data_IF_867983100188
#
_entry.id   IF_867983100188
#
_cell.length_a   1.000
_cell.length_b   1.000
_cell.length_c   1.000
_cell.angle_alpha   90.00
_cell.angle_beta   90.00
_cell.angle_gamma   90.00
#
_symmetry.space_group_name_H-M   'P 1'
#
loop_
_entity.id
_entity.type
_entity.pdbx_description
1 polymer ?
#
# COMPACT_ATOMS: atom_id res chain seq x y z
N UNK A 1 13.01 -23.64 -28.23
CA UNK A 1 13.03 -24.17 -26.75
C UNK A 1 14.47 -24.27 -26.65
N UNK A 2 15.37 -23.06 -25.41
CA UNK A 2 16.94 -23.17 -25.14
C UNK A 2 16.81 -24.25 -23.80
N UNK A 3 17.73 -25.10 -23.75
CA UNK A 3 17.86 -26.15 -23.08
C UNK A 3 19.48 -25.75 -22.27
N UNK A 4 19.75 -25.46 -20.88
CA UNK A 4 21.27 -25.57 -20.76
C UNK A 4 21.55 -26.68 -20.72
N UNK A 5 23.38 -26.95 -20.90
CA UNK A 5 23.95 -27.89 -19.47
C UNK A 5 24.07 -27.49 -17.86
N UNK A 6 24.62 -28.27 -17.29
CA UNK A 6 24.50 -27.85 -15.61
C UNK A 6 26.28 -26.66 -16.12
N UNK A 7 25.85 -25.22 -15.47
CA UNK A 7 26.59 -24.27 -15.21
C UNK A 7 28.19 -24.86 -14.72
N UNK A 8 29.75 -24.36 -15.08
CA UNK A 8 30.42 -24.83 -14.29
C UNK A 8 31.28 -23.15 -13.84
N UNK A 9 31.46 -22.84 -12.59
CA UNK A 9 32.39 -21.99 -12.60
C UNK A 9 33.93 -22.33 -12.78
N UNK A 10 34.29 -21.05 -13.59
CA UNK A 10 35.68 -21.24 -14.51
C UNK A 10 36.43 -21.59 -13.33
N UNK A 11 38.16 -21.31 -13.32
CA UNK A 11 39.07 -21.56 -12.37
C UNK A 11 39.23 -19.90 -11.78
N UNK A 12 39.07 -18.76 -12.90
CA UNK A 12 38.97 -17.60 -12.08
C UNK A 12 38.05 -17.41 -11.69
N UNK A 13 36.85 -18.13 -11.60
CA UNK A 13 35.06 -17.94 -10.67
C UNK A 13 35.06 -18.61 -9.10
N UNK A 14 35.93 -19.75 -9.33
CA UNK A 14 36.24 -20.35 -8.01
C UNK A 14 37.57 -19.83 -7.08
N UNK A 15 38.52 -19.40 -7.94
CA UNK A 15 39.63 -18.68 -6.94
C UNK A 15 38.94 -17.37 -6.30
N UNK A 16 37.50 -16.73 -6.95
CA UNK A 16 36.80 -15.38 -6.39
C UNK A 16 36.25 -16.24 -5.18
N UNK A 17 35.50 -17.24 -5.74
CA UNK A 17 34.71 -17.67 -4.84
C UNK A 17 35.85 -18.00 -3.29
N UNK A 18 36.46 -18.58 -3.74
CA UNK A 18 37.79 -18.98 -2.07
C UNK A 18 37.95 -17.61 -1.52
N UNK A 19 38.76 -16.59 -2.37
CA UNK A 19 38.69 -15.28 -1.65
C UNK A 19 37.48 -14.81 -1.04
N UNK A 20 36.72 -14.63 -1.37
CA UNK A 20 35.41 -14.16 -0.81
C UNK A 20 34.81 -15.32 0.51
N UNK A 21 34.94 -16.47 -0.01
CA UNK A 21 34.81 -17.45 1.98
C UNK A 21 35.82 -16.81 2.68
N UNK A 22 37.23 -16.64 2.34
CA UNK A 22 38.22 -16.24 3.29
C UNK A 22 37.72 -14.55 3.57
N UNK A 23 36.92 -14.25 3.25
CA UNK A 23 36.32 -12.46 4.28
C UNK A 23 37.19 -11.76 3.05
N UNK A 24 37.77 -11.64 2.14
CA UNK A 24 39.29 -10.78 1.33
C UNK A 24 38.85 -10.23 0.52
N UNK A 25 37.17 -10.32 -0.19
CA UNK A 25 36.20 -9.59 -1.29
C UNK A 25 35.12 -9.48 -0.61
N UNK A 26 34.16 -8.81 -1.39
CA UNK A 26 32.45 -9.50 -2.01
C UNK A 26 32.63 -9.61 -2.90
N UNK A 27 31.91 -10.70 -3.45
CA UNK A 27 31.43 -11.01 -4.86
C UNK A 27 30.38 -9.82 -5.70
N UNK A 28 31.13 -9.06 -6.85
CA UNK A 28 30.32 -8.02 -7.72
C UNK A 28 30.03 -8.74 -8.89
N UNK A 29 28.77 -9.02 -9.17
CA UNK A 29 28.21 -9.40 -10.53
C UNK A 29 27.94 -8.27 -11.08
N UNK A 30 29.10 -8.52 -12.59
CA UNK A 30 28.97 -7.01 -13.71
C UNK A 30 28.53 -7.18 -14.68
N UNK A 31 28.00 -8.46 -15.49
CA UNK A 31 27.36 -8.32 -16.59
C UNK A 31 27.13 -10.02 -16.76
N UNK A 32 26.07 -10.19 -17.40
CA UNK A 32 25.92 -11.52 -18.48
C UNK A 32 26.25 -11.16 -19.99
N UNK A 33 26.68 -12.43 -20.09
CA UNK A 33 27.34 -12.36 -22.16
C UNK A 33 26.67 -13.63 -22.51
N UNK A 34 25.51 -13.63 -23.70
CA UNK A 34 25.68 -14.61 -24.39
C UNK A 34 26.35 -14.24 -26.14
N UNK A 35 26.44 -15.69 -26.53
CA UNK A 35 27.42 -16.17 -27.32
C UNK A 35 26.98 -17.15 -28.36
N UNK A 36 27.35 -18.02 -29.61
CA UNK A 36 27.27 -18.44 -30.81
C UNK A 36 28.26 -19.57 -30.85
N UNK A 37 29.20 -19.26 -30.15
CA UNK A 37 30.32 -20.38 -29.78
C UNK A 37 29.51 -21.76 -29.43
N UNK A 38 30.05 -22.84 -29.82
CA UNK A 38 30.12 -24.28 -29.84
C UNK A 38 31.19 -24.85 -29.34
N UNK A 39 31.00 -25.54 -28.06
CA UNK A 39 31.74 -26.76 -27.83
C UNK A 39 31.86 -28.16 -27.99
N UNK A 40 32.91 -28.85 -28.00
CA UNK A 40 32.92 -30.18 -28.62
C UNK A 40 32.71 -30.82 -27.33
N UNK A 41 32.04 -32.13 -27.07
CA UNK A 41 31.80 -33.09 -26.10
C UNK A 41 33.49 -33.12 -25.36
N UNK A 42 33.13 -32.87 -24.00
CA UNK A 42 34.51 -33.05 -23.27
C UNK A 42 34.90 -32.15 -22.89
N UNK A 43 35.08 -31.12 -23.91
CA UNK A 43 36.02 -29.56 -24.02
C UNK A 43 36.10 -29.05 -22.41
N UNK A 44 36.98 -28.51 -21.94
CA UNK A 44 37.32 -27.80 -20.74
C UNK A 44 36.71 -26.13 -20.87
N UNK A 45 35.47 -26.52 -20.59
CA UNK A 45 34.82 -24.81 -20.67
C UNK A 45 35.44 -24.28 -19.26
N UNK A 46 35.61 -24.75 -18.15
CA UNK A 46 35.98 -24.26 -16.98
C UNK A 46 37.17 -23.79 -17.03
N UNK A 47 38.17 -23.43 -17.83
CA UNK A 47 39.15 -23.04 -17.72
C UNK A 47 39.40 -21.41 -18.45
N UNK A 48 37.88 -21.32 -19.17
CA UNK A 48 37.90 -20.21 -20.32
C UNK A 48 37.80 -18.88 -19.48
N UNK A 49 38.28 -18.30 -19.65
CA UNK A 49 38.62 -16.24 -19.38
C UNK A 49 37.31 -15.76 -19.87
N UNK A 50 36.63 -16.09 -21.43
CA UNK A 50 35.90 -15.49 -22.40
C UNK A 50 34.83 -16.48 -22.46
N UNK A 51 33.56 -15.88 -22.85
CA UNK A 51 33.07 -16.76 -24.44
C UNK A 51 33.59 -17.24 -25.61
N UNK A 52 33.43 -17.79 -26.42
CA UNK A 52 34.10 -18.17 -27.33
C UNK A 52 33.75 -17.48 -28.49
N UNK A 53 32.58 -16.91 -28.87
CA UNK A 53 32.07 -16.15 -29.76
C UNK A 53 30.99 -15.28 -28.81
N UNK A 54 31.37 -14.76 -28.30
CA UNK A 54 30.32 -13.61 -27.58
C UNK A 54 29.96 -12.91 -28.01
N UNK A 55 28.54 -12.19 -28.34
CA UNK A 55 27.59 -11.26 -28.90
C UNK A 55 26.92 -10.26 -28.40
N UNK A 56 26.00 -10.98 -27.11
CA UNK A 56 25.82 -9.78 -26.10
C UNK A 56 26.22 -9.56 -25.40
N UNK A 57 25.82 -8.19 -24.44
CA UNK A 57 26.20 -7.92 -23.60
C UNK A 57 24.82 -7.67 -22.77
N UNK A 58 24.45 -8.06 -21.43
CA UNK A 58 23.52 -8.36 -21.14
C UNK A 58 23.39 -7.27 -19.36
N UNK A 59 22.44 -6.94 -19.22
CA UNK A 59 22.46 -6.07 -18.06
C UNK A 59 22.15 -7.21 -16.79
N UNK A 60 22.40 -7.09 -15.83
CA UNK A 60 21.66 -8.49 -14.68
C UNK A 60 20.63 -7.85 -14.18
N UNK A 61 19.06 -7.87 -13.96
CA UNK A 61 17.88 -6.93 -14.00
C UNK A 61 17.20 -7.13 -12.45
N UNK A 62 17.72 -8.20 -11.13
CA UNK A 62 18.04 -8.72 -10.43
C UNK A 62 18.40 -9.69 -9.83
N UNK A 63 18.66 -9.83 -8.43
CA UNK A 63 19.46 -10.94 -7.69
C UNK A 63 17.85 -11.68 -6.47
N UNK A 64 17.86 -12.71 -6.57
CA UNK A 64 16.76 -13.77 -5.39
C UNK A 64 18.16 -14.24 -4.12
N UNK A 65 17.87 -14.18 -3.33
CA UNK A 65 18.28 -15.38 -2.40
C UNK A 65 17.44 -16.64 -2.45
N UNK A 66 18.38 -17.73 -2.87
CA UNK A 66 17.57 -18.78 -2.57
C UNK A 66 18.10 -19.44 -1.33
N UNK A 67 19.32 -19.45 -1.07
CA UNK A 67 19.56 -19.55 0.34
C UNK A 67 21.41 -18.99 0.44
N UNK A 68 21.86 -19.41 1.98
CA UNK A 68 23.56 -18.44 1.97
C UNK A 68 24.03 -18.58 0.89
N UNK A 69 24.42 -19.62 -0.22
CA UNK A 69 25.16 -19.73 -0.44
C UNK A 69 25.06 -19.63 -2.28
N UNK A 70 23.24 -19.49 -2.57
CA UNK A 70 23.36 -19.59 -3.88
C UNK A 70 22.41 -18.36 -4.10
N UNK A 71 22.46 -17.87 -5.22
CA UNK A 71 21.82 -16.77 -5.99
C UNK A 71 21.11 -17.23 -6.91
N UNK A 72 19.82 -16.94 -7.24
CA UNK A 72 19.04 -16.80 -8.11
C UNK A 72 19.28 -15.03 -8.97
N UNK A 73 19.85 -15.57 -10.21
CA UNK A 73 19.88 -13.79 -11.42
C UNK A 73 18.96 -14.08 -12.46
N UNK A 74 18.04 -13.19 -12.21
CA UNK A 74 16.99 -12.49 -13.42
C UNK A 74 17.74 -11.74 -14.96
N UNK A 75 17.93 -12.26 -15.66
CA UNK A 75 18.74 -12.14 -16.81
C UNK A 75 17.53 -12.08 -18.53
N UNK A 76 17.06 -10.86 -18.73
CA UNK A 76 16.59 -11.17 -20.06
C UNK A 76 17.36 -10.47 -21.43
N UNK A 77 17.07 -11.93 -21.91
CA UNK A 77 18.39 -12.30 -23.36
C UNK A 77 17.30 -11.64 -24.32
N UNK A 78 17.60 -10.14 -24.90
CA UNK A 78 16.63 -9.52 -25.87
C UNK A 78 17.54 -9.00 -27.23
N UNK A 79 16.56 -9.09 -27.74
CA UNK A 79 17.09 -8.10 -29.53
C UNK A 79 17.29 -6.84 -29.24
N UNK A 80 16.52 -6.07 -28.09
CA UNK A 80 16.27 -4.74 -28.02
C UNK A 80 16.88 -4.12 -26.31
N UNK A 81 17.93 -3.60 -26.09
CA UNK A 81 18.41 -4.16 -24.77
C UNK A 81 17.83 -2.28 -24.68
N UNK A 82 17.80 -1.60 -25.37
CA UNK A 82 17.59 -0.17 -25.22
C UNK A 82 16.88 0.76 -26.47
N UNK A 83 16.70 1.87 -26.82
CA UNK A 83 16.62 2.56 -27.75
C UNK A 83 17.36 2.84 -28.91
N UNK A 84 18.51 2.52 -28.12
CA UNK A 84 19.94 3.02 -28.98
C UNK A 84 20.93 1.78 -28.95
N UNK A 85 20.59 0.87 -28.15
CA UNK A 85 21.29 -0.48 -28.31
C UNK A 85 20.23 -1.85 -28.27
N UNK A 86 20.83 -2.18 -29.98
CA UNK A 86 19.56 -3.23 -30.30
C UNK A 86 20.50 -4.28 -31.08
N UNK A 87 19.79 -5.55 -31.55
CA UNK A 87 21.13 -6.80 -32.21
C UNK A 87 20.74 -6.89 -33.49
N UNK A 88 21.76 -6.23 -33.95
CA UNK A 88 22.18 -5.76 -35.45
C UNK A 88 21.58 -7.23 -36.25
N UNK A 89 22.61 -7.98 -35.64
CA UNK A 89 22.12 -9.42 -36.60
C UNK A 89 22.02 -10.75 -35.57
N UNK A 90 21.12 -11.68 -36.42
CA UNK A 90 20.55 -12.58 -35.40
C UNK A 90 21.45 -14.15 -35.11
N UNK A 91 21.81 -14.46 -34.29
CA UNK A 91 22.35 -15.70 -33.99
C UNK A 91 21.64 -16.67 -32.74
N UNK A 92 21.94 -17.79 -33.25
CA UNK A 92 22.03 -19.18 -32.22
C UNK A 92 22.71 -19.08 -30.86
N UNK A 93 22.01 -18.89 -29.89
CA UNK A 93 22.36 -18.81 -28.53
C UNK A 93 22.33 -20.20 -28.10
N UNK A 94 23.97 -20.45 -27.82
CA UNK A 94 24.52 -21.74 -27.63
C UNK A 94 26.05 -21.40 -25.92
N UNK A 95 25.94 -20.07 -25.83
CA UNK A 95 26.79 -20.03 -24.61
C UNK A 95 26.16 -18.47 -24.01
N UNK A 96 26.55 -18.83 -22.06
CA UNK A 96 26.15 -17.73 -21.39
C UNK A 96 27.13 -17.76 -20.30
N UNK A 97 27.48 -16.32 -20.27
CA UNK A 97 28.46 -16.16 -19.39
C UNK A 97 28.04 -15.26 -18.17
N UNK A 98 28.39 -15.42 -16.75
CA UNK A 98 28.62 -14.42 -15.77
C UNK A 98 29.88 -13.63 -15.58
N UNK A 99 29.94 -12.91 -15.18
CA UNK A 99 31.02 -11.87 -15.37
C UNK A 99 31.13 -11.25 -13.87
N UNK A 100 32.12 -11.04 -13.07
CA UNK A 100 32.49 -11.07 -11.97
C UNK A 100 33.69 -9.94 -11.62
N UNK A 101 34.16 -8.88 -10.45
CA UNK A 101 34.79 -8.35 -10.71
C UNK A 101 35.82 -8.94 -9.69
N UNK A 102 36.88 -9.14 -10.04
CA UNK A 102 38.32 -10.15 -8.80
C UNK A 102 38.95 -8.66 -8.43
N UNK A 103 39.15 -8.72 -7.22
CA UNK A 103 40.07 -7.60 -6.62
C UNK A 103 41.80 -7.34 -7.31
N UNK A 104 42.35 -8.62 -7.93
CA UNK A 104 43.34 -9.08 -7.71
C UNK A 104 43.59 -9.15 -9.66
N UNK A 105 42.28 -9.85 -10.35
CA UNK A 105 42.63 -9.98 -12.13
C UNK A 105 41.61 -9.06 -12.35
N UNK A 106 40.79 -8.26 -12.06
CA UNK A 106 39.64 -7.63 -12.79
C UNK A 106 38.80 -8.01 -13.11
N UNK A 107 38.11 -7.60 -14.05
CA UNK A 107 36.94 -8.45 -14.49
C UNK A 107 36.77 -9.70 -15.64
N UNK A 108 36.13 -10.89 -14.69
CA UNK A 108 36.42 -12.12 -15.04
C UNK A 108 35.22 -12.89 -15.31
N UNK A 109 35.47 -14.00 -16.38
CA UNK A 109 34.59 -14.97 -16.60
C UNK A 109 33.89 -15.62 -15.40
N UNK A 110 32.93 -15.66 -14.50
CA UNK A 110 32.85 -15.88 -13.36
C UNK A 110 32.81 -17.63 -13.35
N UNK A 111 31.05 -17.68 -13.80
CA UNK A 111 30.31 -18.75 -14.58
C UNK A 111 30.09 -18.94 -15.72
N UNK A 112 30.03 -20.34 -16.29
CA UNK A 112 29.76 -20.66 -17.78
C UNK A 112 28.53 -21.71 -18.18
N UNK A 113 27.25 -21.37 -19.31
CA UNK A 113 27.02 -22.33 -19.48
C UNK A 113 26.65 -22.86 -20.72
N UNK A 114 26.98 -23.93 -20.87
CA UNK A 114 26.51 -24.37 -22.82
C UNK A 114 25.07 -24.55 -22.88
N UNK A 115 24.68 -24.30 -24.15
CA UNK A 115 23.42 -24.96 -24.44
C UNK A 115 23.12 -26.55 -24.89
N UNK A 116 22.41 -27.27 -24.62
CA UNK A 116 21.99 -28.75 -25.58
C UNK A 116 21.66 -28.56 -25.91
N UNK A 117 20.25 -27.81 -25.81
CA UNK A 117 19.40 -27.11 -27.35
C UNK A 117 19.41 -25.65 -27.57
N UNK A 118 19.85 -25.45 -28.67
CA UNK A 118 20.30 -23.50 -28.71
C UNK A 118 18.48 -23.05 -28.93
N UNK A 119 18.81 -21.91 -28.89
CA UNK A 119 17.60 -21.40 -29.27
C UNK A 119 17.93 -20.16 -30.47
N UNK A 120 17.17 -19.27 -31.00
CA UNK A 120 17.63 -17.98 -32.14
C UNK A 120 17.29 -17.00 -31.61
N UNK A 121 18.22 -15.94 -31.75
CA UNK A 121 17.65 -14.70 -30.99
C UNK A 121 17.54 -13.93 -32.54
N UNK A 122 16.33 -13.83 -33.03
CA UNK A 122 16.59 -12.65 -34.09
C UNK A 122 17.47 -11.38 -34.24
N UNK A 123 17.96 -10.71 -35.26
CA UNK A 123 17.64 -8.88 -35.26
C UNK A 123 16.79 -8.28 -34.81
N UNK A 124 16.96 -7.26 -34.50
CA UNK A 124 15.67 -6.43 -33.60
C UNK A 124 15.09 -5.37 -35.05
N UNK A 125 13.69 -6.08 -36.12
CA UNK A 125 12.77 -5.56 -36.95
C UNK A 125 12.47 -3.76 -36.87
N UNK A 126 12.46 -3.44 -35.45
CA UNK A 126 12.43 -2.20 -35.41
C UNK A 126 10.74 -1.91 -34.87
N UNK A 127 10.15 -2.96 -35.22
CA UNK A 127 9.06 -2.93 -34.43
C UNK A 127 8.42 -3.54 -33.09
N UNK A 128 8.94 -4.98 -33.19
CA UNK A 128 8.23 -5.66 -31.73
C UNK A 128 9.53 -6.59 -31.20
N UNK A 129 10.50 -6.12 -30.03
CA UNK A 129 11.28 -7.04 -29.47
C UNK A 129 10.98 -8.31 -28.95
N UNK A 130 12.17 -8.86 -28.82
CA UNK A 130 11.90 -10.12 -28.72
C UNK A 130 12.97 -10.33 -27.15
N UNK A 131 12.21 -11.41 -26.40
CA UNK A 131 12.63 -11.35 -24.94
C UNK A 131 12.60 -13.00 -24.56
N UNK A 132 13.70 -13.69 -24.02
CA UNK A 132 13.82 -14.66 -23.33
C UNK A 132 13.86 -14.41 -21.99
N UNK A 133 13.46 -14.51 -21.00
CA UNK A 133 13.75 -14.20 -19.39
C UNK A 133 14.31 -15.61 -18.89
N UNK A 134 15.29 -15.66 -18.44
CA UNK A 134 15.91 -16.50 -17.57
C UNK A 134 16.47 -16.51 -16.20
N UNK A 135 16.28 -17.57 -15.25
CA UNK A 135 16.66 -17.21 -13.89
C UNK A 135 17.60 -18.52 -13.34
N UNK A 136 19.18 -17.69 -13.61
CA UNK A 136 20.45 -18.36 -13.47
C UNK A 136 20.35 -18.85 -11.92
N UNK A 137 20.81 -19.80 -11.56
CA UNK A 137 21.73 -20.34 -10.54
C UNK A 137 22.74 -19.98 -10.29
N UNK A 138 23.15 -19.11 -9.28
CA UNK A 138 24.94 -19.04 -9.16
C UNK A 138 25.13 -19.68 -8.02
N UNK A 139 26.44 -20.09 -7.75
CA UNK A 139 26.86 -20.44 -6.47
C UNK A 139 28.01 -19.52 -5.78
N UNK A 140 27.70 -19.06 -4.80
CA UNK A 140 28.55 -17.67 -4.43
C UNK A 140 29.26 -18.10 -2.76
N UNK A 141 29.48 -17.21 -1.95
CA UNK A 141 30.13 -17.71 -0.99
C UNK A 141 29.28 -16.75 0.86
N UNK A 142 28.73 -15.89 -0.08
CA UNK A 142 27.59 -15.65 1.03
C UNK A 142 26.60 -14.63 0.05
N UNK A 143 25.40 -15.66 -0.41
CA UNK A 143 24.61 -15.03 -1.11
C UNK A 143 23.81 -13.37 -0.59
N UNK A 144 23.95 -13.15 0.52
CA UNK A 144 23.85 -12.05 1.02
C UNK A 144 24.44 -10.86 1.11
N UNK A 145 25.91 -10.82 0.64
CA UNK A 145 26.64 -10.22 1.15
C UNK A 145 26.70 -9.48 -0.94
N UNK A 146 26.30 -10.52 -1.97
CA UNK A 146 27.04 -10.47 -2.81
C UNK A 146 26.31 -9.28 -3.63
N UNK A 147 26.81 -8.26 -4.39
CA UNK A 147 26.17 -7.09 -5.20
C UNK A 147 26.18 -6.85 -6.73
N UNK A 148 25.19 -6.33 -7.40
CA UNK A 148 25.09 -6.47 -8.74
C UNK A 148 25.10 -5.44 -9.59
N UNK A 149 25.92 -4.93 -10.49
CA UNK A 149 25.82 -4.12 -10.98
C UNK A 149 24.47 -3.93 -12.28
N UNK A 150 23.47 -2.79 -11.73
CA UNK A 150 22.03 -3.22 -12.42
C UNK A 150 22.71 -2.20 -13.47
N UNK A 151 21.75 -2.19 -14.99
CA UNK A 151 21.74 -1.17 -15.66
C UNK A 151 20.49 -1.37 -16.27
N UNK A 152 19.65 -0.05 -15.42
CA UNK A 152 17.78 0.22 -16.14
C UNK A 152 17.43 -0.91 -16.32
N UNK A 153 17.30 -2.15 -16.01
CA UNK A 153 16.67 -3.66 -16.25
C UNK A 153 15.04 -3.33 -16.19
N UNK A 154 14.63 -4.26 -17.40
CA UNK A 154 13.03 -4.23 -17.45
C UNK A 154 12.10 -5.02 -16.31
N UNK A 155 11.51 -4.79 -15.81
CA UNK A 155 10.51 -5.33 -14.84
C UNK A 155 9.11 -6.04 -15.19
N UNK A 156 9.48 -6.99 -15.07
CA UNK A 156 8.06 -8.07 -15.68
C UNK A 156 6.58 -7.54 -14.70
N UNK A 157 6.02 -7.62 -15.23
CA UNK A 157 4.40 -7.42 -15.09
C UNK A 157 3.99 -8.04 -13.59
N UNK A 158 4.54 -9.14 -13.33
CA UNK A 158 4.58 -10.28 -12.01
C UNK A 158 5.24 -9.39 -10.84
N UNK A 159 6.54 -8.25 -11.63
CA UNK A 159 7.68 -8.02 -10.14
C UNK A 159 6.29 -6.48 -10.10
N UNK A 160 5.61 -5.88 -10.76
CA UNK A 160 4.93 -4.72 -10.59
C UNK A 160 4.32 -5.23 -9.40
N UNK A 161 3.52 -5.97 -10.15
CA UNK A 161 2.24 -7.01 -9.04
C UNK A 161 2.55 -7.08 -7.72
N UNK A 162 3.81 -7.94 -7.84
CA UNK A 162 4.53 -8.09 -6.13
C UNK A 162 4.84 -7.17 -5.43
N UNK A 163 5.18 -5.65 -6.06
CA UNK A 163 5.57 -4.44 -5.65
C UNK A 163 3.89 -4.26 -5.15
N UNK A 164 3.23 -3.39 -6.04
CA UNK A 164 1.41 -3.31 -5.61
C UNK A 164 1.03 -3.27 -4.51
N UNK A 165 1.07 -5.21 -4.32
CA UNK A 165 0.59 -6.04 -3.51
C UNK A 165 1.28 -5.31 -2.04
N UNK A 166 2.61 -5.38 -2.01
CA UNK A 166 3.60 -5.21 -1.20
C UNK A 166 3.17 -3.34 -0.48
N UNK A 167 2.90 -2.47 -1.15
CA UNK A 167 2.74 -1.35 -1.06
C UNK A 167 1.21 -1.50 -0.33
N UNK A 168 0.67 -1.83 -1.34
CA UNK A 168 -1.18 -1.77 -0.41
C UNK A 168 -1.00 -2.45 0.83
N UNK A 169 -0.45 -3.35 1.54
CA UNK A 169 -0.19 -3.78 2.38
C UNK A 169 -0.09 -3.02 3.52
N UNK A 170 1.53 -2.15 3.07
CA UNK A 170 2.33 -1.19 4.06
C UNK A 170 1.04 0.32 3.70
N UNK A 171 0.33 0.19 2.78
CA UNK A 171 -0.29 1.38 3.16
C UNK A 171 -1.62 0.98 3.90
N UNK A 172 -2.03 0.12 4.16
CA UNK A 172 -3.02 -0.39 4.87
C UNK A 172 -2.61 -0.50 6.60
N UNK A 173 -1.36 -1.05 6.55
CA UNK A 173 -0.66 -0.95 7.78
C UNK A 173 -0.34 0.07 8.49
N UNK A 174 -0.15 1.31 7.84
CA UNK A 174 -0.09 2.80 7.96
C UNK A 174 -1.59 3.59 8.57
N UNK A 175 -2.56 3.05 8.07
CA UNK A 175 -4.14 3.50 8.35
C UNK A 175 -4.00 3.28 10.29
N UNK A 176 -4.18 3.63 11.20
CA UNK A 176 -4.54 3.36 12.78
C UNK A 176 -6.06 3.17 12.58
N UNK A 177 -6.28 1.95 13.33
CA UNK A 177 -7.45 1.82 13.64
C UNK A 177 -7.54 2.14 15.11
N UNK A 178 -8.80 2.66 15.50
CA UNK A 178 -8.96 3.19 16.94
C UNK A 178 -9.66 2.50 17.61
N UNK A 179 -9.65 1.76 18.84
CA UNK A 179 -11.22 0.85 19.33
C UNK A 179 -11.20 1.22 20.84
N UNK A 180 -12.07 0.28 21.36
CA UNK A 180 -12.25 0.27 22.78
C UNK A 180 -13.14 -1.04 22.87
N UNK A 181 -12.89 -1.28 24.10
CA UNK A 181 -13.56 -2.48 24.82
C UNK A 181 -14.64 -2.37 25.90
N UNK A 182 -15.66 -3.07 26.22
CA UNK A 182 -16.04 -3.10 27.36
C UNK A 182 -16.59 -4.66 28.10
N UNK A 183 -16.73 -4.60 29.03
CA UNK A 183 -17.39 -6.02 29.51
C UNK A 183 -18.83 -6.12 29.12
N UNK A 184 -19.95 -6.93 28.48
CA UNK A 184 -20.90 -7.06 28.66
C UNK A 184 -21.76 -7.00 30.05
N UNK A 185 -22.74 -5.79 29.51
CA UNK A 185 -23.72 -5.66 30.70
C UNK A 185 -22.80 -5.10 31.96
N UNK A 186 -21.68 -4.33 31.47
CA UNK A 186 -20.99 -3.16 32.25
C UNK A 186 -21.59 -2.16 31.56
N UNK A 187 -22.11 -1.16 32.68
CA UNK A 187 -22.23 0.14 32.55
C UNK A 187 -21.47 0.88 31.48
N UNK A 188 -22.30 1.84 30.05
CA UNK A 188 -21.26 2.20 29.44
C UNK A 188 -20.72 3.91 30.02
N UNK A 189 -21.45 4.64 30.67
CA UNK A 189 -21.18 5.80 31.30
C UNK A 189 -21.09 5.34 33.03
N UNK A 190 -20.02 6.27 33.44
CA UNK A 190 -19.44 5.73 35.27
C UNK A 190 -17.66 5.55 35.38
N UNK A 191 -17.18 5.31 36.56
CA UNK A 191 -15.90 4.82 36.46
C UNK A 191 -15.49 3.47 35.92
N UNK A 192 -15.96 2.85 36.08
CA UNK A 192 -15.65 1.53 35.06
C UNK A 192 -15.38 1.88 33.59
N UNK A 193 -14.36 2.49 33.09
CA UNK A 193 -13.92 2.79 31.44
C UNK A 193 -14.11 2.13 30.73
N UNK A 194 -14.37 2.07 29.75
CA UNK A 194 -13.87 1.08 28.33
C UNK A 194 -12.15 1.22 28.26
N UNK A 195 -12.00 -0.45 27.99
CA UNK A 195 -10.60 -0.21 27.67
C UNK A 195 -9.84 0.19 26.46
N UNK A 196 -8.93 1.09 26.13
CA UNK A 196 -8.50 1.09 24.82
C UNK A 196 -7.61 0.20 24.60
N UNK A 197 -8.14 0.23 22.77
CA UNK A 197 -7.15 -1.28 21.87
C UNK A 197 -6.79 -0.27 20.79
N UNK A 198 -5.17 -0.32 20.27
CA UNK A 198 -4.81 -0.39 19.17
C UNK A 198 -3.95 1.00 19.45
N UNK A 199 -4.43 2.24 17.92
CA UNK A 199 -3.94 3.31 18.27
C UNK A 199 -4.68 4.01 19.30
N UNK A 200 -5.74 3.64 20.06
CA UNK A 200 -6.58 4.76 20.88
C UNK A 200 -5.66 4.26 22.32
N UNK A 201 -4.66 3.14 22.62
CA UNK A 201 -3.98 3.38 23.90
C UNK A 201 -3.36 4.34 24.22
N UNK A 202 -3.24 4.86 25.60
CA UNK A 202 -2.78 6.35 25.94
C UNK A 202 -3.04 7.37 25.53
N UNK A 203 -3.85 7.61 24.67
CA UNK A 203 -5.37 8.60 24.49
C UNK A 203 -6.21 9.08 25.67
N UNK A 204 -6.41 9.98 25.87
CA UNK A 204 -7.57 11.10 26.61
C UNK A 204 -8.39 11.14 25.89
N UNK A 205 -9.99 11.03 26.45
CA UNK A 205 -11.14 11.56 25.67
C UNK A 205 -12.26 12.35 27.21
N UNK A 206 -11.45 13.13 27.72
CA UNK A 206 -12.22 13.97 28.63
C UNK A 206 -12.53 15.53 28.28
N UNK A 207 -13.84 15.61 28.48
CA UNK A 207 -14.43 16.93 28.40
C UNK A 207 -13.94 17.94 29.27
N UNK A 208 -14.21 19.03 29.14
CA UNK A 208 -13.70 20.60 29.88
C UNK A 208 -14.76 20.66 31.49
N UNK A 209 -14.13 20.52 32.43
CA UNK A 209 -14.85 20.45 33.71
C UNK A 209 -15.10 21.93 34.32
N UNK A 210 -15.86 22.53 34.42
CA UNK A 210 -15.84 23.94 35.05
C UNK A 210 -15.07 24.86 34.14
N UNK A 211 -13.80 25.57 34.48
CA UNK A 211 -12.92 26.56 33.87
C UNK A 211 -11.64 25.64 33.43
N UNK A 212 -11.65 24.67 33.60
CA UNK A 212 -10.15 23.52 33.76
C UNK A 212 -9.95 23.49 31.98
N UNK A 213 -8.76 22.92 31.79
CA UNK A 213 -8.39 22.47 30.08
C UNK A 213 -9.06 21.70 29.71
N UNK A 214 -9.47 21.86 28.58
CA UNK A 214 -9.90 20.17 27.91
C UNK A 214 -8.80 19.20 27.39
N UNK A 215 -8.83 18.09 28.01
CA UNK A 215 -7.53 17.23 28.29
C UNK A 215 -8.56 16.23 27.38
N UNK A 216 -8.36 16.04 25.83
CA UNK A 216 -9.16 15.33 24.50
C UNK A 216 -7.39 15.48 23.20
N UNK A 217 -7.37 14.07 23.35
CA UNK A 217 -6.28 14.24 22.00
C UNK A 217 -7.38 13.29 20.82
N UNK A 218 -8.27 13.25 21.29
CA UNK A 218 -9.24 12.51 20.07
C UNK A 218 -9.16 13.28 19.05
N UNK A 219 -9.86 14.66 19.85
CA UNK A 219 -10.31 15.77 19.22
C UNK A 219 -8.50 16.73 18.38
N UNK A 220 -8.06 16.25 18.82
CA UNK A 220 -6.26 16.56 18.30
C UNK A 220 -5.51 15.55 17.17
N UNK A 221 -5.83 14.56 17.36
CA UNK A 221 -5.01 13.65 16.72
C UNK A 221 -5.70 12.07 15.59
N UNK A 222 -6.84 11.90 16.71
CA UNK A 222 -7.86 10.92 15.98
C UNK A 222 -9.08 11.00 15.01
N UNK A 223 -8.78 10.73 13.80
CA UNK A 223 -10.11 10.45 12.69
C UNK A 223 -11.06 9.59 13.18
N UNK A 224 -12.32 9.50 13.41
CA UNK A 224 -12.92 11.41 12.61
C UNK A 224 -12.92 11.97 13.29
N UNK A 225 -12.52 12.26 14.41
CA UNK A 225 -13.03 13.33 15.95
C UNK A 225 -12.12 14.26 15.40
N UNK A 226 -11.33 14.26 14.99
CA UNK A 226 -10.27 15.71 14.87
C UNK A 226 -10.56 16.08 13.30
N UNK A 227 -11.38 15.57 12.64
CA UNK A 227 -11.42 16.18 11.43
C UNK A 227 -13.09 16.84 11.72
N UNK A 228 -13.68 16.50 12.64
CA UNK A 228 -15.18 16.52 12.80
C UNK A 228 -15.14 18.28 13.03
N UNK A 229 -16.17 19.06 11.76
CA UNK A 229 -16.39 20.39 12.35
C UNK A 229 -17.84 21.04 12.53
N UNK A 230 -17.88 21.80 13.85
CA UNK A 230 -19.08 22.46 13.57
C UNK A 230 -19.15 23.24 12.03
N UNK A 231 -20.51 23.47 11.83
CA UNK A 231 -20.55 23.90 10.19
C UNK A 231 -21.95 24.94 10.31
N UNK A 232 -21.99 25.53 9.77
CA UNK A 232 -23.75 26.66 9.34
C UNK A 232 -23.90 25.52 7.95
N UNK A 233 -24.97 24.82 8.15
CA UNK A 233 -25.85 24.07 6.69
C UNK A 233 -27.16 24.93 6.44
N UNK A 234 -26.98 25.50 4.98
CA UNK A 234 -28.29 26.27 4.46
C UNK A 234 -29.35 24.93 4.43
N UNK A 235 -30.22 25.83 4.16
CA UNK A 235 -31.57 24.60 3.95
C UNK A 235 -31.30 23.75 2.20
N UNK A 236 -30.51 24.22 1.62
CA UNK A 236 -29.87 23.99 0.64
C UNK A 236 -28.80 23.06 0.13
N UNK A 237 -28.70 22.91 2.04
CA UNK A 237 -27.58 21.38 2.27
C UNK A 237 -26.00 22.37 2.05
N UNK A 238 -25.85 23.62 1.75
CA UNK A 238 -24.40 23.95 1.61
C UNK A 238 -23.80 24.49 3.27
N UNK A 239 -23.12 23.82 3.09
CA UNK A 239 -22.15 24.56 3.93
C UNK A 239 -21.54 26.00 3.90
N UNK A 240 -22.37 27.25 4.47
CA UNK A 240 -22.05 28.54 4.65
C UNK A 240 -21.31 29.36 5.67
N UNK A 241 -20.70 28.20 6.51
CA UNK A 241 -19.81 28.73 7.43
C UNK A 241 -19.09 27.71 8.08
N UNK A 242 -17.98 27.69 8.64
CA UNK A 242 -17.43 26.57 9.44
C UNK A 242 -17.21 27.84 11.31
N UNK A 243 -17.12 26.77 12.12
CA UNK A 243 -16.75 27.70 13.25
C UNK A 243 -15.47 28.00 13.29
N UNK A 244 -14.85 29.44 13.45
CA UNK A 244 -13.81 30.17 13.73
C UNK A 244 -13.69 30.80 12.28
N UNK A 245 -14.97 31.34 11.28
CA UNK A 245 -15.60 32.22 10.34
C UNK A 245 -16.08 33.05 11.03
N UNK A 246 -15.99 33.98 10.25
CA UNK A 246 -16.86 35.75 10.75
C UNK A 246 -18.04 35.36 10.68
N UNK A 247 -18.27 34.87 9.83
CA UNK A 247 -20.09 34.49 9.24
C UNK A 247 -20.57 33.24 9.79
N UNK A 248 -20.14 32.82 10.43
CA UNK A 248 -20.74 31.28 12.02
C UNK A 248 -21.43 32.26 12.72
N UNK A 249 -22.32 31.38 12.76
CA UNK A 249 -23.84 31.98 13.27
C UNK A 249 -24.19 30.73 14.70
N UNK A 250 -23.92 30.90 16.23
CA UNK A 250 -24.50 29.59 16.42
C UNK A 250 -26.27 29.71 16.39
N UNK A 251 -27.11 31.17 16.34
CA UNK A 251 -28.29 31.64 16.56
C UNK A 251 -29.13 31.09 15.17
N UNK A 252 -28.55 31.03 14.18
CA UNK A 252 -29.40 30.30 12.79
C UNK A 252 -28.94 31.10 11.90
N UNK A 253 -28.50 32.07 12.13
CA UNK A 253 -28.62 33.65 11.12
C UNK A 253 -28.11 33.27 9.23
N UNK A 254 -27.22 31.93 9.74
CA UNK A 254 -26.46 31.55 8.62
C UNK A 254 -26.84 30.34 8.30
N UNK A 255 -28.13 29.38 8.48
CA UNK A 255 -28.50 27.93 8.59
C UNK A 255 -28.59 27.33 9.75
N UNK A 256 -28.35 26.12 9.70
CA UNK A 256 -28.58 24.98 11.18
C UNK A 256 -27.36 24.97 11.19
N UNK A 257 -26.91 24.47 12.49
CA UNK A 257 -25.80 24.50 13.40
C UNK A 257 -25.58 22.88 13.33
N UNK A 258 -24.84 22.05 12.40
CA UNK A 258 -24.47 21.29 12.80
C UNK A 258 -22.93 20.41 12.48
N UNK A 259 -22.59 19.42 13.14
CA UNK A 259 -21.31 19.34 13.24
C UNK A 259 -21.42 18.07 11.56
N UNK A 260 -20.32 18.55 10.79
CA UNK A 260 -20.28 17.67 9.48
C UNK A 260 -18.97 16.62 9.45
N UNK A 261 -19.17 15.41 9.84
CA UNK A 261 -18.40 14.03 10.20
C UNK A 261 -18.58 13.86 9.14
N UNK A 262 -16.79 13.42 8.82
CA UNK A 262 -16.33 12.70 7.30
C UNK A 262 -16.64 11.49 7.39
N UNK A 263 -16.50 10.53 6.27
CA UNK A 263 -16.59 9.57 6.11
C UNK A 263 -15.91 8.08 6.93
N UNK A 264 -16.46 7.93 7.90
CA UNK A 264 -15.73 6.73 8.99
C UNK A 264 -15.68 5.13 8.74
N UNK A 265 -14.80 4.22 9.10
CA UNK A 265 -15.58 2.93 8.92
C UNK A 265 -14.97 2.63 10.29
N UNK A 266 -16.31 1.67 10.71
CA UNK A 266 -16.36 0.72 12.21
C UNK A 266 -16.99 -0.20 12.20
N UNK A 267 -16.81 -1.02 12.88
CA UNK A 267 -17.12 -2.23 13.52
C UNK A 267 -17.19 -2.49 15.10
N UNK A 268 -18.05 -3.05 15.09
CA UNK A 268 -18.81 -4.08 16.60
C UNK A 268 -19.00 -5.24 16.22
N UNK A 269 -18.15 -5.66 17.21
CA UNK A 269 -18.38 -7.41 17.84
C UNK A 269 -18.49 -7.74 19.40
N UNK A 270 -18.64 -8.71 19.13
CA UNK A 270 -19.08 -9.47 20.50
C UNK A 270 -17.84 -10.55 20.38
N UNK A 271 -17.12 -10.80 21.74
CA UNK A 271 -16.36 -12.17 21.77
C UNK A 271 -16.37 -12.65 22.99
N UNK A 272 -16.33 -13.76 23.24
CA UNK A 272 -15.75 -14.59 25.09
C UNK A 272 -14.71 -14.77 25.04
N UNK A 273 -13.65 -14.21 26.35
CA UNK A 273 -12.36 -14.63 26.15
C UNK A 273 -12.21 -16.13 27.06
N UNK A 274 -10.95 -16.26 27.16
CA UNK A 274 -10.73 -17.97 28.02
C UNK A 274 -11.05 -17.93 28.98
N UNK A 275 -11.70 -16.91 29.70
CA UNK A 275 -12.18 -17.07 31.17
C UNK A 275 -13.62 -17.14 31.39
N UNK A 276 -14.03 -17.22 29.91
CA UNK A 276 -15.67 -17.16 29.83
C UNK A 276 -16.25 -15.32 29.75
N UNK A 277 -15.43 -14.19 29.90
CA UNK A 277 -16.01 -13.28 30.19
C UNK A 277 -16.36 -12.57 28.56
N UNK A 278 -17.51 -12.34 28.48
CA UNK A 278 -18.04 -11.61 26.89
C UNK A 278 -17.94 -10.19 26.82
N UNK A 279 -17.26 -9.87 26.06
CA UNK A 279 -16.43 -8.63 25.46
C UNK A 279 -17.16 -7.60 24.51
N UNK A 280 -17.46 -6.66 24.38
CA UNK A 280 -17.95 -5.75 23.09
C UNK A 280 -17.22 -4.49 23.17
N UNK A 281 -16.20 -5.04 21.89
CA UNK A 281 -15.20 -4.20 20.96
C UNK A 281 -16.44 -3.44 19.76
N UNK A 282 -15.50 -2.20 19.91
CA UNK A 282 -15.46 -0.88 19.22
C UNK A 282 -14.64 -0.29 18.06
N UNK A 283 -14.49 -0.25 17.45
CA UNK A 283 -13.38 -0.26 16.55
C UNK A 283 -13.67 1.13 15.38
N UNK A 284 -12.66 1.74 15.12
CA UNK A 284 -12.76 3.06 14.03
C UNK A 284 -11.85 3.54 13.24
N UNK A 285 -11.93 3.69 11.78
CA UNK A 285 -10.64 4.07 10.88
C UNK A 285 -11.01 4.91 9.82
N UNK A 286 -10.14 5.44 9.43
CA UNK A 286 -10.53 6.89 8.03
C UNK A 286 -10.27 5.76 6.99
N UNK A 287 -10.32 3.98 7.05
CA UNK A 287 -9.98 3.30 6.03
C UNK A 287 -10.61 2.02 5.90
N UNK A 288 -10.89 0.96 5.30
CA UNK A 288 -11.73 -0.18 5.56
C UNK A 288 -10.44 -1.18 5.55
N UNK A 289 -10.09 -1.03 6.98
CA UNK A 289 -8.90 -2.23 7.82
C UNK A 289 -9.54 -3.34 8.31
N UNK A 290 -8.68 -4.33 9.08
CA UNK A 290 -9.43 -5.36 9.42
C UNK A 290 -10.84 -5.76 9.91
N UNK A 291 -11.14 -5.87 8.73
CA UNK A 291 -12.99 -6.34 8.69
C UNK A 291 -13.70 -5.33 9.17
N UNK A 292 -13.34 -3.81 9.30
CA UNK A 292 -13.93 -2.40 9.42
C UNK A 292 -14.62 -2.37 8.04
N UNK A 293 -16.09 -1.87 8.23
CA UNK A 293 -16.95 -1.64 7.01
C UNK A 293 -17.58 -0.27 6.99
N UNK A 294 -17.60 0.39 6.12
CA UNK A 294 -18.38 1.63 6.13
C UNK A 294 -19.52 2.22 7.04
N UNK A 295 -19.47 2.93 7.77
CA UNK A 295 -19.91 3.51 9.22
C UNK A 295 -21.64 3.79 8.31
N UNK A 296 -22.81 2.63 8.92
CA UNK A 296 -24.03 2.65 8.49
C UNK A 296 -24.83 4.22 8.01
N UNK A 297 -24.38 5.05 8.89
CA UNK A 297 -24.61 6.76 9.17
C UNK A 297 -24.54 7.48 7.64
N UNK A 298 -23.41 6.91 6.70
CA UNK A 298 -23.19 7.31 5.56
C UNK A 298 -23.69 6.22 4.29
N UNK A 299 -24.92 5.82 4.53
CA UNK A 299 -25.18 4.52 3.67
C UNK A 299 -26.27 5.67 3.85
N UNK A 300 -27.14 5.52 2.59
CA UNK A 300 -28.43 5.63 2.33
C UNK A 300 -28.72 4.60 0.33
N UNK A 301 -29.29 3.54 0.63
CA UNK A 301 -28.89 2.64 -0.44
C UNK A 301 -28.12 2.22 -1.01
N UNK A 302 -27.82 2.19 -2.03
CA UNK A 302 -26.76 1.56 -2.48
C UNK A 302 -25.60 3.20 -2.93
N UNK A 303 -25.88 4.43 -1.95
CA UNK A 303 -25.29 5.29 -2.25
C UNK A 303 -24.44 5.55 -0.89
N UNK A 304 -23.03 5.89 -0.81
CA UNK A 304 -22.77 6.04 0.02
C UNK A 304 -21.46 7.75 0.07
N UNK A 305 -22.16 8.50 0.96
CA UNK A 305 -21.69 9.71 1.59
C UNK A 305 -20.54 10.02 2.06
N UNK A 306 -19.64 11.17 1.06
CA UNK A 306 -18.31 11.15 2.14
C UNK A 306 -18.71 12.01 3.05
N UNK A 307 -19.14 12.54 3.54
CA UNK A 307 -19.98 13.54 4.74
C UNK A 307 -21.31 13.15 4.87
N UNK A 308 -21.46 13.09 6.43
CA UNK A 308 -22.75 13.93 6.86
C UNK A 308 -22.85 14.96 7.95
N UNK A 309 -23.98 15.44 8.44
CA UNK A 309 -24.17 16.25 9.18
C UNK A 309 -24.95 15.92 10.25
N UNK A 310 -24.62 16.28 11.48
CA UNK A 310 -25.34 15.64 12.48
C UNK A 310 -25.45 16.99 13.43
N UNK A 311 -27.04 17.51 14.21
CA UNK A 311 -27.47 18.16 14.76
C UNK A 311 -26.56 18.80 15.97
N UNK A 312 -25.93 20.04 15.89
CA UNK A 312 -25.67 20.03 17.15
C UNK A 312 -26.57 20.17 18.74
N UNK A 313 -27.71 20.96 17.92
CA UNK A 313 -28.28 21.27 19.49
C UNK A 313 -29.76 20.47 19.00
N UNK A 314 -30.33 20.36 19.76
CA UNK A 314 -31.86 19.55 19.61
C UNK A 314 -32.58 20.24 18.77
N UNK A 315 -33.82 19.55 17.92
CA UNK A 315 -34.55 19.93 16.88
C UNK A 315 -35.53 20.70 17.34
N UNK A 316 -35.70 22.24 17.44
CA UNK A 316 -36.64 23.54 17.42
C UNK A 316 -37.62 23.57 16.21
N UNK A 317 -38.97 24.22 16.58
CA UNK A 317 -40.06 24.13 15.45
C UNK A 317 -39.23 25.33 14.57
N UNK A 318 -39.38 25.41 13.12
CA UNK A 318 -38.77 26.56 12.58
C UNK A 318 -39.90 26.70 11.22
N UNK A 319 -39.53 27.68 10.61
CA UNK A 319 -40.15 27.70 8.73
C UNK A 319 -39.17 27.68 7.85
N UNK A 320 -39.77 27.08 6.85
CA UNK A 320 -38.61 27.06 5.45
C UNK A 320 -38.13 28.67 4.86
N UNK A 321 -37.25 28.60 4.72
CA UNK A 321 -36.63 29.88 4.45
C UNK A 321 -37.06 30.48 2.97
N UNK A 322 -37.60 29.26 1.91
CA UNK A 322 -37.57 29.63 0.94
C UNK A 322 -39.34 30.65 0.69
N UNK A 323 -40.16 30.20 1.29
CA UNK A 323 -41.59 30.65 1.65
C UNK A 323 -42.28 30.72 2.49
N UNK A 324 -41.69 30.45 3.90
CA UNK A 324 -42.33 30.41 5.29
C UNK A 324 -43.39 29.60 5.55
N UNK A 325 -43.49 28.61 4.64
CA UNK A 325 -44.90 28.08 4.16
C UNK A 325 -45.31 26.79 5.23
N UNK A 326 -44.03 26.08 5.09
CA UNK A 326 -43.83 24.73 5.46
C UNK A 326 -42.97 24.83 6.76
N UNK A 327 -43.77 24.32 7.89
CA UNK A 327 -42.85 23.59 9.09
C UNK A 327 -41.59 22.98 8.86
N UNK A 328 -40.41 23.23 9.42
CA UNK A 328 -39.28 23.10 9.70
C UNK A 328 -38.54 22.36 10.61
N UNK A 329 -37.44 21.76 10.90
CA UNK A 329 -37.09 20.95 12.33
C UNK A 329 -36.02 22.19 12.45
N UNK A 330 -35.69 23.05 12.60
CA UNK A 330 -33.89 24.07 12.90
C UNK A 330 -33.27 22.97 13.79
N UNK A 331 -32.12 23.31 14.15
CA UNK A 331 -30.86 23.31 15.25
C UNK A 331 -30.07 24.30 15.05
N UNK A 332 -30.74 25.07 15.97
CA UNK A 332 -30.02 26.46 16.76
C UNK A 332 -29.65 26.38 18.14
N UNK A 333 -29.24 27.38 18.58
CA UNK A 333 -28.63 27.64 19.69
C UNK A 333 -30.08 28.64 20.72
N UNK A 334 -30.15 28.46 21.74
CA UNK A 334 -31.05 29.10 22.30
C UNK A 334 -32.65 29.01 21.84
N UNK A 335 -32.90 28.34 21.22
CA UNK A 335 -34.64 27.77 20.85
C UNK A 335 -34.73 26.75 21.85
N UNK A 336 -36.09 26.78 21.75
CA UNK A 336 -36.78 25.37 22.59
C UNK A 336 -37.01 24.62 22.02
N UNK A 337 -36.51 23.62 22.16
CA UNK A 337 -36.84 22.30 21.47
C UNK A 337 -38.12 21.79 21.54
N UNK A 338 -38.21 21.22 20.25
CA UNK A 338 -39.43 20.75 19.83
C UNK A 338 -40.12 19.40 20.41
N UNK A 339 -40.92 19.88 21.84
CA UNK A 339 -41.88 18.75 22.58
C UNK A 339 -43.84 18.18 22.12
N UNK A 340 -43.91 17.21 22.59
CA UNK A 340 -45.03 16.69 22.32
C UNK A 340 -45.46 16.48 20.95
N UNK A 341 -44.74 16.50 19.76
CA UNK A 341 -44.89 15.97 18.68
C UNK A 341 -44.86 14.33 18.12
N UNK A 342 -45.74 13.96 17.56
CA UNK A 342 -46.01 12.30 17.03
C UNK A 342 -44.22 12.54 15.94
N UNK A 343 -43.84 11.05 16.21
CA UNK A 343 -42.26 10.57 15.25
C UNK A 343 -42.81 10.85 13.42
N UNK A 344 -44.18 10.91 13.56
CA UNK A 344 -44.52 10.73 11.94
C UNK A 344 -44.38 12.10 11.21
N UNK A 345 -44.87 13.33 12.47
CA UNK A 345 -44.76 14.78 11.91
C UNK A 345 -43.14 15.53 12.31
N UNK A 346 -42.62 14.67 13.44
CA UNK A 346 -40.88 15.46 13.25
C UNK A 346 -40.35 14.86 11.90
N UNK A 347 -40.36 13.52 11.17
CA UNK A 347 -39.72 13.00 10.18
C UNK A 347 -40.17 14.02 9.18
N UNK A 348 -41.75 14.22 9.38
CA UNK A 348 -41.98 15.20 7.90
C UNK A 348 -41.83 17.00 8.17
N UNK A 349 -41.31 17.29 9.11
CA UNK A 349 -40.90 18.64 9.13
C UNK A 349 -39.31 18.35 8.43
N UNK A 350 -38.54 17.48 9.40
CA UNK A 350 -37.01 17.15 8.63
C UNK A 350 -37.04 17.07 7.50
N UNK A 351 -37.98 16.31 6.45
CA UNK A 351 -37.61 16.67 5.39
C UNK A 351 -37.97 17.43 4.64
N UNK A 352 -38.86 18.49 5.21
CA UNK A 352 -39.48 19.80 4.65
C UNK A 352 -38.18 20.41 3.79
N UNK A 353 -37.18 20.48 4.41
CA UNK A 353 -36.02 21.32 3.65
C UNK A 353 -35.31 20.37 2.61
N UNK A 354 -36.21 19.71 2.16
CA UNK A 354 -35.73 19.05 0.83
C UNK A 354 -35.05 17.26 0.82
N UNK A 355 -35.00 16.75 -0.52
CA UNK A 355 -34.26 15.74 -0.57
C UNK A 355 -33.18 15.68 -1.28
N UNK A 356 -32.31 14.45 -1.12
CA UNK A 356 -30.57 14.69 -1.38
C UNK A 356 -31.28 14.66 -2.76
N UNK A 357 -30.99 15.32 -3.64
CA UNK A 357 -30.20 14.63 -5.48
C UNK A 357 -28.91 13.91 -4.87
N UNK A 358 -29.44 12.84 -6.07
CA UNK A 358 -28.28 11.76 -5.82
C UNK A 358 -27.24 11.82 -6.42
#
# INVERSE_FOLDING_TARGET
>A
MLIWNPSKLTTKGKALLAKAQAGRCTIKITKAQTGSGQYSSGEATDTRTSLKTPVQTLPIHSKEIQNGSTLVLKVAITNKTSDTDVLKSGYEIREFGIFAQDPDDGEILYSIATASTSDYMPAYNGVIPSVISMSYYLEVANAASVTIVTAGGLALQSDLEALADRVTIIEQAAVKKYGARKKVGQQSCGAESWERLGGAVGLTAKAAVGTGDVQNDFMKSVYPYNACRPCNLSEDRKVTAYLGDANFSWTGDNGDVMLEMPLCYTSRYFETDSDGVEWEYRWVSSAPVDGLHVNPAFTDGSSISDKIYIPIFNGSAGKDAATGAKDVIRSIAGATPLTEVTRATFRTRSRNKGELAA
#
